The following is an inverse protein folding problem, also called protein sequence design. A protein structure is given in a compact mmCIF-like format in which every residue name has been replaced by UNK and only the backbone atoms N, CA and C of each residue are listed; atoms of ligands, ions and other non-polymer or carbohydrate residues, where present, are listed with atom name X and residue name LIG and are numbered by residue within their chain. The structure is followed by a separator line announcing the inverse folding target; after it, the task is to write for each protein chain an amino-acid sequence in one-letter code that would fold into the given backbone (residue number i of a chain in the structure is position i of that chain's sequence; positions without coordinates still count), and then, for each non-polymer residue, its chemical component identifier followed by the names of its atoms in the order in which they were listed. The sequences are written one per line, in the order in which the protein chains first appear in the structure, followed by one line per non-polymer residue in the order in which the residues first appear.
data_IF_593691938126
#
_entry.id   IF_593691938126
#
_cell.length_a   1.000
_cell.length_b   1.000
_cell.length_c   1.000
_cell.angle_alpha   90.00
_cell.angle_beta   90.00
_cell.angle_gamma   90.00
#
_symmetry.space_group_name_H-M   'P 1'
#
loop_
_entity.id
_entity.type
_entity.pdbx_description
1 polymer ?
#
# COMPACT_ATOMS: atom_id res chain seq x y z
N UNK A 1 -16.59 53.60 4.95
CA UNK A 1 -16.43 53.47 4.21
C UNK A 1 -14.56 52.67 4.04
N UNK A 2 -14.92 50.88 4.42
CA UNK A 2 -13.58 50.61 5.24
C UNK A 2 -12.47 50.13 3.62
N UNK A 3 -11.25 50.40 3.77
CA UNK A 3 -10.24 49.65 4.11
C UNK A 3 -9.81 48.45 3.11
N UNK A 4 -8.81 48.31 2.15
CA UNK A 4 -7.40 49.12 2.42
C UNK A 4 -6.38 48.28 1.38
N UNK A 5 -5.78 48.88 0.45
CA UNK A 5 -4.63 48.44 -0.53
C UNK A 5 -3.10 48.37 0.95
N UNK A 6 -2.42 47.12 0.82
CA UNK A 6 -0.99 47.23 1.10
C UNK A 6 -0.21 46.10 0.08
N UNK A 7 0.87 46.67 -0.99
CA UNK A 7 1.91 47.62 -0.56
C UNK A 7 2.77 46.57 0.45
N UNK A 8 3.96 46.17 -0.42
CA UNK A 8 5.19 45.48 -0.37
C UNK A 8 6.00 46.71 0.16
N UNK A 9 6.93 46.11 1.75
CA UNK A 9 7.60 46.71 1.98
C UNK A 9 8.92 46.08 2.16
N UNK A 10 10.10 46.58 1.14
CA UNK A 10 11.55 45.99 1.46
C UNK A 10 12.15 46.63 1.96
N UNK A 11 12.74 46.56 3.28
CA UNK A 11 14.11 47.45 4.11
C UNK A 11 14.88 46.83 4.10
N UNK A 12 15.96 47.05 3.61
CA UNK A 12 18.21 46.65 3.62
C UNK A 12 18.58 47.90 5.12
N UNK A 13 18.78 47.84 5.27
CA UNK A 13 20.02 48.41 6.59
C UNK A 13 21.29 47.63 7.32
N UNK A 14 21.80 46.92 7.01
CA UNK A 14 23.51 47.54 7.10
C UNK A 14 23.99 47.85 8.64
N UNK A 15 25.25 46.90 8.81
CA UNK A 15 26.23 47.23 9.71
C UNK A 15 26.65 48.08 10.48
N UNK A 16 27.41 47.11 11.23
CA UNK A 16 28.61 47.96 12.23
C UNK A 16 29.07 47.36 13.01
N UNK A 17 31.02 47.12 12.66
CA UNK A 17 32.13 46.70 12.94
C UNK A 17 31.94 47.15 14.37
N UNK A 18 33.17 46.44 15.35
CA UNK A 18 34.16 46.91 16.03
C UNK A 18 34.29 46.04 17.18
N UNK A 19 35.78 45.78 17.37
CA UNK A 19 37.44 46.05 17.21
C UNK A 19 38.26 45.35 17.52
N UNK A 20 39.25 44.96 16.89
CA UNK A 20 40.76 44.29 17.20
C UNK A 20 41.06 44.86 18.44
N UNK A 21 42.06 43.85 19.69
CA UNK A 21 43.20 43.76 20.10
C UNK A 21 43.16 42.83 21.16
N UNK A 22 44.03 42.39 21.31
CA UNK A 22 45.23 42.03 20.95
C UNK A 22 45.62 40.65 21.34
N UNK A 23 47.13 40.39 21.36
CA UNK A 23 47.78 38.96 21.41
C UNK A 23 48.32 38.45 22.54
N UNK A 24 48.49 37.13 22.55
CA UNK A 24 50.17 36.92 22.08
C UNK A 24 49.82 35.23 23.08
N UNK A 25 50.77 34.47 22.52
CA UNK A 25 51.39 33.28 22.60
C UNK A 25 51.09 31.90 23.42
N UNK A 26 51.45 30.58 23.30
CA UNK A 26 52.36 29.91 22.20
C UNK A 26 51.98 28.48 22.17
N UNK A 27 52.34 27.94 20.91
CA UNK A 27 52.49 26.24 20.77
C UNK A 27 51.98 25.55 19.92
N UNK A 28 52.51 25.64 18.39
CA UNK A 28 52.97 24.26 17.50
C UNK A 28 52.06 23.02 17.35
N UNK A 29 51.59 23.14 16.52
CA UNK A 29 51.42 22.03 15.83
C UNK A 29 50.33 20.80 16.04
N UNK A 30 49.79 20.56 15.10
CA UNK A 30 49.81 18.98 14.37
C UNK A 30 48.98 19.01 12.89
N UNK A 31 49.64 18.90 11.98
CA UNK A 31 48.92 18.77 10.67
C UNK A 31 48.24 17.07 10.67
N UNK A 32 46.49 17.69 10.78
CA UNK A 32 45.72 16.09 10.39
C UNK A 32 44.59 16.70 9.52
N UNK A 33 43.97 18.13 9.78
CA UNK A 33 42.44 18.73 9.75
C UNK A 33 42.22 18.20 7.83
N UNK A 34 43.22 17.94 7.11
CA UNK A 34 43.22 18.05 5.56
C UNK A 34 42.30 16.62 5.07
N UNK A 35 42.42 15.98 5.89
CA UNK A 35 41.27 14.36 5.98
C UNK A 35 40.50 14.13 5.81
N UNK A 36 39.52 14.68 6.78
CA UNK A 36 38.15 14.43 7.11
C UNK A 36 37.17 15.21 6.21
N UNK A 37 37.64 15.86 4.88
CA UNK A 37 36.43 16.07 4.06
C UNK A 37 36.45 15.64 2.57
N UNK A 38 37.27 14.30 2.30
CA UNK A 38 37.63 13.96 1.04
C UNK A 38 36.48 12.35 0.84
N UNK A 39 35.32 12.21 1.85
CA UNK A 39 34.25 11.67 1.07
C UNK A 39 32.89 11.81 1.44
N UNK A 40 32.84 13.33 0.92
CA UNK A 40 31.28 13.91 0.29
C UNK A 40 30.88 13.73 -1.10
N UNK A 41 30.57 12.24 -1.69
CA UNK A 41 29.63 11.79 -2.36
C UNK A 41 28.86 13.17 -2.73
N UNK A 42 29.35 13.45 -3.95
CA UNK A 42 28.50 14.37 -4.87
C UNK A 42 27.05 14.36 -5.11
N UNK A 43 26.18 13.91 -4.04
CA UNK A 43 24.35 13.51 -4.34
C UNK A 43 24.17 14.89 -4.45
N UNK A 44 23.71 15.34 -5.90
CA UNK A 44 22.93 16.38 -5.96
C UNK A 44 21.60 16.47 -5.26
N UNK A 45 21.27 17.55 -5.55
CA UNK A 45 19.90 17.65 -4.71
C UNK A 45 18.68 16.96 -5.78
N UNK A 46 19.30 16.95 -6.57
CA UNK A 46 18.23 16.11 -8.00
C UNK A 46 18.36 14.53 -7.19
N UNK A 47 19.50 13.97 -7.22
CA UNK A 47 19.65 12.68 -6.73
C UNK A 47 19.18 12.28 -5.31
N UNK A 48 18.65 13.53 -4.49
CA UNK A 48 18.23 13.19 -3.18
C UNK A 48 16.79 13.39 -3.56
N UNK A 49 16.58 14.00 -4.00
CA UNK A 49 15.06 13.98 -3.97
C UNK A 49 14.66 13.14 -5.18
N UNK A 50 15.33 12.37 -6.10
CA UNK A 50 14.95 11.18 -7.21
C UNK A 50 15.16 9.70 -6.03
N UNK A 51 15.99 9.87 -5.31
CA UNK A 51 16.44 8.74 -4.23
C UNK A 51 15.05 8.62 -3.01
N UNK A 52 15.08 9.89 -2.42
CA UNK A 52 13.37 10.46 -1.65
C UNK A 52 12.20 9.97 -2.36
N UNK A 53 12.08 10.05 -4.32
CA UNK A 53 10.67 9.48 -4.46
C UNK A 53 10.78 7.96 -4.82
N UNK A 54 12.20 7.37 -4.73
CA UNK A 54 12.38 5.89 -5.03
C UNK A 54 11.67 5.11 -4.14
N UNK A 55 12.00 5.78 -2.47
CA UNK A 55 11.78 5.31 -1.34
C UNK A 55 10.04 5.33 -0.79
N UNK A 56 9.74 6.96 -1.10
CA UNK A 56 7.90 7.09 -1.14
C UNK A 56 7.61 6.22 -1.60
N UNK A 57 7.88 5.94 -3.57
CA UNK A 57 7.15 4.75 -4.27
C UNK A 57 6.94 3.45 -4.15
N UNK A 58 7.88 3.45 -2.91
CA UNK A 58 8.04 1.85 -2.58
C UNK A 58 7.38 1.51 -1.35
N UNK A 59 6.23 2.23 -0.80
CA UNK A 59 5.39 1.75 -0.21
C UNK A 59 5.92 0.96 1.57
N UNK A 60 5.63 0.81 2.55
CA UNK A 60 5.95 0.20 3.66
C UNK A 60 6.99 -0.69 3.24
N UNK A 61 8.36 -0.68 3.68
CA UNK A 61 9.03 -1.55 3.68
C UNK A 61 9.14 -2.78 5.26
N UNK A 62 8.85 -4.48 4.89
CA UNK A 62 9.07 -4.50 6.25
C UNK A 62 10.39 -4.19 7.17
N UNK A 63 10.27 -3.59 8.06
CA UNK A 63 11.14 -2.88 9.04
C UNK A 63 11.97 -4.22 9.67
N UNK A 64 11.31 -5.26 10.53
CA UNK A 64 11.94 -6.29 10.94
C UNK A 64 11.18 -7.60 11.39
N UNK A 65 11.47 -8.35 11.45
CA UNK A 65 9.97 -9.41 11.69
C UNK A 65 8.99 -9.87 11.28
N UNK A 66 7.60 -10.54 11.71
CA UNK A 66 7.12 -11.55 10.40
C UNK A 66 5.92 -10.03 9.90
N UNK A 67 5.68 -10.38 8.54
CA UNK A 67 4.56 -9.35 8.43
C UNK A 67 2.90 -10.54 7.71
N UNK A 68 1.72 -9.47 7.75
CA UNK A 68 1.12 -9.78 7.46
C UNK A 68 0.22 -8.81 6.75
N UNK A 69 -0.09 -8.85 5.48
CA UNK A 69 -0.99 -8.17 4.79
C UNK A 69 -2.52 -8.66 5.36
N UNK A 70 -3.27 -8.16 5.75
CA UNK A 70 -4.76 -8.26 5.52
C UNK A 70 -4.94 -7.19 4.11
N UNK A 71 -5.58 -8.43 3.27
CA UNK A 71 -6.40 -8.56 2.08
C UNK A 71 -8.00 -8.32 1.88
N UNK A 72 -8.41 -7.69 1.68
CA UNK A 72 -10.41 -7.32 1.58
C UNK A 72 -11.05 -7.41 0.63
N UNK A 73 -11.69 -8.41 -0.01
CA UNK A 73 -12.09 -8.25 -1.33
C UNK A 73 -13.51 -8.09 -1.73
N UNK A 74 -14.44 -7.59 -2.51
CA UNK A 74 -15.81 -8.10 -2.89
C UNK A 74 -16.30 -6.57 -2.53
N UNK A 75 -15.33 -5.72 -2.21
CA UNK A 75 -15.85 -4.14 -1.41
C UNK A 75 -15.99 -2.81 -2.80
N UNK A 76 -16.18 -1.72 -2.73
CA UNK A 76 -17.02 -1.38 -1.39
C UNK A 76 -18.01 -1.63 -0.42
N UNK A 77 -18.69 -1.83 0.13
CA UNK A 77 -20.19 -2.47 0.79
C UNK A 77 -20.27 -1.29 1.75
N UNK A 78 -21.93 -1.55 2.33
CA UNK A 78 -22.12 -0.97 3.56
C UNK A 78 -21.21 -1.45 4.38
N UNK A 79 -20.23 -2.03 4.88
CA UNK A 79 -18.99 -2.59 5.80
C UNK A 79 -17.94 -1.93 5.60
N UNK A 80 -17.65 -1.29 4.56
CA UNK A 80 -16.03 -0.82 4.21
C UNK A 80 -15.64 0.20 5.33
N UNK A 81 -16.88 1.30 5.53
CA UNK A 81 -16.29 2.39 6.61
C UNK A 81 -16.02 1.78 8.21
N UNK A 82 -16.81 0.78 8.49
CA UNK A 82 -16.31 0.22 9.71
C UNK A 82 -14.96 -0.23 9.68
N UNK A 83 -14.78 -1.40 8.54
CA UNK A 83 -13.73 -1.71 8.31
C UNK A 83 -12.15 -0.84 8.54
N UNK A 84 -12.34 -0.09 7.77
CA UNK A 84 -11.59 1.50 7.50
C UNK A 84 -11.40 2.19 9.06
N UNK A 85 -12.25 2.08 9.81
CA UNK A 85 -12.16 2.63 11.02
C UNK A 85 -11.68 1.72 12.06
N UNK A 86 -11.82 0.39 11.91
CA UNK A 86 -11.53 -0.28 13.10
C UNK A 86 -9.40 -0.58 12.50
N UNK A 87 -9.50 -0.64 11.46
CA UNK A 87 -8.00 -0.83 10.73
C UNK A 87 -7.34 0.61 11.64
N UNK A 88 -8.06 1.54 11.51
CA UNK A 88 -7.02 3.06 11.79
C UNK A 88 -7.47 3.25 13.43
N UNK A 89 -8.22 2.33 14.32
CA UNK A 89 -8.24 2.50 15.72
C UNK A 89 -6.89 1.52 16.35
N UNK A 90 -6.75 0.58 15.33
CA UNK A 90 -5.61 -0.11 15.29
C UNK A 90 -4.01 0.27 15.04
N UNK A 91 -4.34 1.56 14.65
CA UNK A 91 -3.19 1.99 13.24
C UNK A 91 -2.18 0.97 12.64
N UNK A 92 -3.20 0.33 11.73
CA UNK A 92 -2.74 -0.45 10.57
C UNK A 92 -3.37 -0.29 9.16
N UNK A 93 -2.77 -0.35 8.50
CA UNK A 93 -3.28 -0.29 7.11
C UNK A 93 -3.27 -1.71 6.05
N UNK A 94 -4.75 -2.10 5.04
CA UNK A 94 -4.86 -3.19 4.72
C UNK A 94 -4.76 -2.64 3.06
N UNK A 95 -4.72 -3.41 2.66
CA UNK A 95 -5.15 -3.65 0.81
C UNK A 95 -6.89 -4.20 0.35
N UNK A 96 -7.46 -3.24 0.09
CA UNK A 96 -8.75 -3.62 -0.49
C UNK A 96 -8.89 -3.95 -2.58
N UNK A 97 -9.29 -5.29 -2.53
CA UNK A 97 -9.59 -5.18 -3.93
C UNK A 97 -11.03 -5.11 -4.19
N UNK A 98 -11.43 -4.31 -4.90
CA UNK A 98 -12.69 -3.44 -5.07
C UNK A 98 -12.82 -3.95 -6.44
N UNK A 99 -14.60 -3.99 -6.15
CA UNK A 99 -15.23 -4.39 -8.00
C UNK A 99 -15.77 -3.38 -8.29
N UNK A 100 -15.55 -2.80 -9.83
CA UNK A 100 -15.21 -1.41 -10.34
C UNK A 100 -17.48 -1.16 -10.03
N UNK A 101 -18.42 -1.99 -10.33
CA UNK A 101 -19.62 -1.72 -10.01
C UNK A 101 -19.86 -0.97 -8.45
N UNK A 102 -18.97 -1.71 -7.65
CA UNK A 102 -19.39 -1.12 -6.21
C UNK A 102 -18.56 -0.04 -6.18
N UNK A 103 -16.91 -0.02 -6.53
CA UNK A 103 -17.12 1.64 -6.97
C UNK A 103 -17.25 2.52 -7.49
N UNK A 104 -18.39 2.59 -8.52
CA UNK A 104 -19.15 3.42 -8.59
C UNK A 104 -20.30 3.60 -7.67
N UNK A 105 -20.93 2.56 -6.87
CA UNK A 105 -21.62 2.93 -5.96
C UNK A 105 -21.79 3.62 -5.04
N UNK A 106 -20.44 3.57 -4.42
CA UNK A 106 -19.67 4.22 -3.50
C UNK A 106 -18.52 4.91 -3.20
N UNK A 107 -18.62 6.22 -4.30
CA UNK A 107 -17.49 6.95 -5.02
C UNK A 107 -16.25 7.66 -3.10
N UNK A 108 -16.99 8.06 -2.58
CA UNK A 108 -17.19 8.63 -0.84
C UNK A 108 -16.22 7.35 -0.34
N UNK A 109 -16.66 6.13 -0.33
CA UNK A 109 -15.65 5.06 0.76
C UNK A 109 -14.60 4.61 0.00
N UNK A 110 -14.49 5.05 -1.45
CA UNK A 110 -13.31 4.64 -2.32
C UNK A 110 -12.28 5.38 -1.69
N UNK A 111 -12.20 6.98 -1.62
CA UNK A 111 -11.94 8.09 -1.61
C UNK A 111 -11.06 8.18 0.05
N UNK A 112 -12.22 7.83 1.17
CA UNK A 112 -11.81 7.48 2.37
C UNK A 112 -11.00 6.42 2.53
N UNK A 113 -11.47 5.26 1.83
CA UNK A 113 -10.24 4.18 2.26
C UNK A 113 -9.08 4.57 1.56
N UNK A 114 -8.54 5.45 0.63
CA UNK A 114 -7.45 5.95 0.22
C UNK A 114 -6.77 7.02 1.50
N UNK A 115 -7.67 7.86 1.41
CA UNK A 115 -7.22 8.72 2.29
C UNK A 115 -6.66 8.35 4.32
N UNK A 116 -7.47 7.29 4.48
CA UNK A 116 -6.78 6.63 5.67
C UNK A 116 -5.67 6.03 5.48
N UNK A 117 -4.95 5.83 4.39
CA UNK A 117 -3.61 5.15 3.87
C UNK A 117 -3.70 3.79 3.46
N UNK A 118 -4.91 3.30 3.56
CA UNK A 118 -4.94 1.76 2.72
C UNK A 118 -4.72 1.58 1.50
N UNK A 119 -4.29 0.91 1.14
CA UNK A 119 -4.33 0.56 -0.55
C UNK A 119 -5.33 0.31 -1.16
N UNK A 120 -5.08 0.67 -2.48
CA UNK A 120 -6.91 0.01 -3.24
C UNK A 120 -5.99 -0.88 -4.60
N UNK A 121 -6.79 -1.97 -4.84
CA UNK A 121 -6.41 -3.05 -6.05
C UNK A 121 -8.15 -3.01 -6.76
N UNK A 122 -7.78 -3.85 -7.66
CA UNK A 122 -8.92 -4.22 -8.39
C UNK A 122 -9.32 -5.53 -8.40
N UNK A 123 -10.50 -6.28 -8.26
CA UNK A 123 -11.21 -7.48 -8.29
C UNK A 123 -12.46 -7.70 -9.57
N UNK A 124 -12.01 -6.79 -10.43
CA UNK A 124 -12.74 -6.89 -12.22
C UNK A 124 -13.96 -5.94 -11.72
N UNK A 125 -14.78 -6.84 -13.25
CA UNK A 125 -15.99 -5.81 -13.31
C UNK A 125 -17.20 -6.93 -13.16
N UNK A 126 -17.28 -8.01 -13.15
CA UNK A 126 -18.36 -8.83 -13.21
C UNK A 126 -18.05 -9.50 -12.47
N UNK A 127 -16.84 -10.07 -11.48
CA UNK A 127 -16.76 -11.06 -10.99
C UNK A 127 -17.63 -12.13 -11.34
N UNK A 128 -17.39 -12.86 -12.75
CA UNK A 128 -18.34 -14.42 -13.55
C UNK A 128 -17.38 -14.69 -14.15
N UNK A 129 -17.46 -15.56 -13.56
CA UNK A 129 -15.88 -16.83 -14.07
C UNK A 129 -16.35 -17.08 -15.77
N UNK A 130 -17.13 -17.02 -16.21
CA UNK A 130 -17.71 -17.03 -17.59
C UNK A 130 -17.35 -16.07 -19.09
N UNK A 131 -17.23 -14.89 -17.74
CA UNK A 131 -16.68 -13.11 -18.38
C UNK A 131 -15.20 -13.29 -18.16
N UNK A 132 -14.81 -13.47 -17.47
CA UNK A 132 -13.66 -12.99 -16.65
C UNK A 132 -12.19 -13.81 -17.39
N UNK A 133 -12.68 -14.90 -17.16
CA UNK A 133 -11.55 -16.28 -18.28
C UNK A 133 -12.18 -16.55 -19.14
N UNK A 134 -13.04 -16.09 -20.10
CA UNK A 134 -13.73 -16.58 -21.50
C UNK A 134 -12.41 -16.23 -22.65
N UNK A 135 -11.69 -15.43 -22.39
CA UNK A 135 -10.43 -15.42 -23.50
C UNK A 135 -9.08 -14.50 -22.82
N UNK A 136 -8.30 -14.71 -23.86
CA UNK A 136 -6.60 -14.03 -22.74
C UNK A 136 -6.88 -12.97 -22.64
N UNK A 137 -7.85 -12.01 -23.31
CA UNK A 137 -7.76 -10.73 -22.58
C UNK A 137 -8.92 -10.16 -21.76
N UNK A 138 -9.81 -11.03 -21.73
CA UNK A 138 -11.01 -10.58 -20.98
C UNK A 138 -10.62 -9.71 -19.73
N UNK A 139 -10.07 -10.29 -18.82
CA UNK A 139 -9.74 -10.53 -17.53
C UNK A 139 -8.89 -9.06 -17.52
N UNK A 140 -7.79 -8.31 -18.50
CA UNK A 140 -7.17 -7.40 -18.69
C UNK A 140 -8.20 -6.20 -19.04
N UNK A 141 -9.11 -6.64 -19.82
CA UNK A 141 -10.15 -5.35 -20.53
C UNK A 141 -10.80 -5.12 -19.01
N UNK A 142 -11.21 -5.87 -18.30
CA UNK A 142 -11.86 -5.42 -17.20
C UNK A 142 -11.38 -4.79 -15.82
N UNK A 143 -10.20 -5.11 -15.75
CA UNK A 143 -8.99 -4.17 -15.12
C UNK A 143 -9.06 -3.07 -15.41
N UNK A 144 -8.55 -3.04 -16.68
CA UNK A 144 -8.36 -1.55 -17.47
C UNK A 144 -9.93 -0.56 -17.14
N UNK A 145 -10.98 -1.26 -16.55
CA UNK A 145 -12.33 -0.40 -16.75
C UNK A 145 -11.97 -0.22 -15.33
N UNK A 146 -11.52 -0.81 -14.50
CA UNK A 146 -11.42 -0.44 -13.05
C UNK A 146 -10.42 0.60 -12.71
N UNK A 147 -9.65 0.29 -13.95
CA UNK A 147 -8.45 1.79 -13.80
C UNK A 147 -9.20 3.11 -14.02
N UNK A 148 -9.77 3.30 -15.09
CA UNK A 148 -10.56 4.14 -15.33
C UNK A 148 -11.53 4.86 -14.42
N UNK A 149 -12.29 4.01 -13.86
CA UNK A 149 -13.49 3.79 -12.51
C UNK A 149 -12.52 5.01 -11.27
N UNK A 150 -11.66 4.26 -11.23
CA UNK A 150 -10.53 4.90 -10.20
C UNK A 150 -10.38 5.72 -9.86
N UNK A 151 -9.93 6.07 -11.54
CA UNK A 151 -9.27 7.43 -11.51
C UNK A 151 -9.76 8.56 -11.85
N UNK A 152 -11.04 8.59 -12.41
CA UNK A 152 -12.29 8.79 -12.51
C UNK A 152 -12.72 9.68 -10.71
N UNK A 153 -12.80 8.88 -9.80
CA UNK A 153 -13.22 9.05 -8.39
C UNK A 153 -12.19 9.45 -8.18
N UNK A 154 -10.38 9.07 -7.86
CA UNK A 154 -9.94 9.63 -6.92
C UNK A 154 -8.72 11.05 -7.16
N UNK A 155 -8.22 10.85 -8.92
CA UNK A 155 -7.32 11.17 -9.65
C UNK A 155 -5.73 10.58 -9.77
N UNK A 156 -6.01 9.15 -8.58
CA UNK A 156 -4.73 8.46 -8.72
C UNK A 156 -4.92 7.04 -9.34
N UNK A 157 -4.03 6.38 -9.71
CA UNK A 157 -3.63 4.89 -10.54
C UNK A 157 -3.71 4.13 -9.74
N UNK A 158 -3.68 2.62 -10.03
CA UNK A 158 -3.20 1.30 -9.37
C UNK A 158 -2.55 0.73 -10.19
N UNK A 159 -1.91 -0.65 -9.57
CA UNK A 159 -1.33 -1.26 -10.27
C UNK A 159 -1.84 -2.77 -9.88
N UNK A 160 -2.24 -2.40 -8.69
CA UNK A 160 -2.92 -4.09 -7.84
C UNK A 160 -3.64 -4.93 -8.45
N UNK A 161 -4.09 -5.83 -8.77
CA UNK A 161 -5.19 -6.58 -8.80
C UNK A 161 -5.56 -8.11 -8.05
N UNK A 162 -6.15 -8.61 -7.73
CA UNK A 162 -6.91 -9.83 -7.66
C UNK A 162 -7.85 -10.24 -8.38
N UNK A 163 -7.52 -11.63 -8.99
CA UNK A 163 -8.46 -12.04 -10.05
C UNK A 163 -9.53 -12.83 -8.94
N UNK A 164 -10.64 -12.76 -8.87
CA UNK A 164 -11.71 -13.50 -8.65
C UNK A 164 -11.55 -15.01 -8.92
N UNK A 165 -11.96 -15.10 -7.94
CA UNK A 165 -11.71 -17.18 -7.62
C UNK A 165 -10.13 -17.86 -7.59
N UNK A 166 -9.53 -16.65 -8.05
CA UNK A 166 -8.15 -16.84 -7.77
C UNK A 166 -7.30 -16.93 -9.21
N UNK A 167 -5.81 -16.88 -8.76
CA UNK A 167 -5.28 -17.09 -10.86
C UNK A 167 -5.09 -17.82 -10.97
N UNK A 168 -5.25 -19.72 -10.22
CA UNK A 168 -5.59 -21.03 -11.07
C UNK A 168 -6.70 -21.53 -10.14
N UNK A 169 -7.22 -22.60 -11.02
CA UNK A 169 -6.74 -22.86 -11.96
C UNK A 169 -7.68 -22.16 -12.98
N UNK A 170 -8.00 -21.23 -13.32
CA UNK A 170 -8.75 -20.72 -14.05
C UNK A 170 -8.14 -19.65 -15.45
N UNK A 171 -6.93 -19.46 -14.87
CA UNK A 171 -6.39 -17.77 -15.37
C UNK A 171 -5.58 -18.76 -16.30
N UNK A 172 -5.65 -18.30 -18.30
CA UNK A 172 -4.51 -19.44 -18.70
C UNK A 172 -2.99 -18.82 -18.62
N UNK A 173 -2.09 -19.21 -18.81
CA UNK A 173 -0.50 -18.31 -18.61
C UNK A 173 -1.04 -17.27 -19.96
N UNK A 174 -1.39 -17.42 -20.87
CA UNK A 174 -1.32 -16.58 -22.19
C UNK A 174 -2.30 -15.03 -21.39
N UNK A 175 -3.14 -15.47 -20.79
CA UNK A 175 -4.11 -14.08 -19.88
C UNK A 175 -3.40 -13.85 -19.00
N UNK A 176 -2.41 -14.85 -18.17
CA UNK A 176 -1.36 -13.47 -17.06
C UNK A 176 -0.79 -13.20 -17.81
N UNK A 177 0.14 -13.38 -18.73
CA UNK A 177 1.07 -13.23 -19.83
C UNK A 177 0.84 -11.29 -19.59
N UNK A 178 -0.70 -11.67 -20.34
CA UNK A 178 -1.33 -10.23 -20.82
C UNK A 178 -1.73 -9.33 -19.86
N UNK A 179 -2.00 -9.85 -18.79
CA UNK A 179 -1.95 -8.95 -17.34
C UNK A 179 -0.68 -8.29 -17.14
N UNK A 180 0.04 -9.21 -16.92
CA UNK A 180 1.54 -8.40 -16.04
C UNK A 180 2.17 -7.70 -17.39
N UNK A 181 2.18 -8.00 -18.57
CA UNK A 181 2.95 -6.71 -19.73
C UNK A 181 1.86 -5.81 -19.95
N UNK A 182 0.75 -5.61 -19.22
CA UNK A 182 -0.22 -4.34 -19.30
C UNK A 182 0.84 -3.34 -18.16
N UNK A 183 1.19 -4.37 -17.42
CA UNK A 183 1.78 -3.38 -15.91
C UNK A 183 0.73 -3.69 -14.58
N UNK A 184 -0.08 -4.50 -14.51
CA UNK A 184 -0.69 -5.18 -13.28
C UNK A 184 0.05 -6.23 -12.72
N UNK A 185 -0.15 -6.01 -10.92
CA UNK A 185 0.80 -7.17 -10.30
C UNK A 185 -0.30 -7.54 -9.85
N UNK A 186 -0.29 -9.04 -10.02
CA UNK A 186 -1.55 -9.94 -9.46
C UNK A 186 -0.92 -10.64 -8.47
N UNK A 187 -2.01 -10.51 -7.86
CA UNK A 187 -1.75 -10.32 -5.97
C UNK A 187 -3.18 -11.86 -5.95
N UNK A 188 -2.71 -13.43 -5.15
CA UNK A 188 -3.25 -14.24 -4.41
C UNK A 188 -3.24 -14.03 -2.74
N UNK A 189 -3.61 -15.27 -2.49
CA UNK A 189 -3.22 -15.48 -0.85
C UNK A 189 -2.43 -16.16 -0.54
N UNK A 190 -1.98 -16.42 0.56
CA UNK A 190 -1.20 -17.58 1.44
C UNK A 190 -2.23 -18.02 2.84
N UNK A 191 -3.01 -17.28 2.81
CA UNK A 191 -4.52 -17.93 3.91
C UNK A 191 -5.31 -17.63 3.16
N UNK A 192 -6.46 -18.27 3.05
CA UNK A 192 -8.43 -18.30 3.02
C UNK A 192 -8.91 -17.88 4.37
N UNK A 193 -9.12 -17.32 4.60
CA UNK A 193 -10.14 -17.11 6.06
C UNK A 193 -11.63 -18.08 6.29
N UNK A 194 -11.47 -18.51 4.54
CA UNK A 194 -13.28 -19.06 4.24
C UNK A 194 -14.28 -18.18 5.06
N UNK A 195 -14.09 -16.77 5.05
CA UNK A 195 -15.27 -15.75 6.32
C UNK A 195 -16.68 -16.08 5.19
N UNK A 196 -16.42 -16.27 3.95
CA UNK A 196 -17.58 -16.27 3.17
C UNK A 196 -18.54 -17.32 3.64
N UNK A 197 -18.29 -18.75 4.07
CA UNK A 197 -19.23 -19.72 4.43
C UNK A 197 -18.59 -20.08 5.88
N UNK A 198 -18.32 -18.86 6.93
CA UNK A 198 -17.95 -19.35 7.95
C UNK A 198 -18.76 -18.14 8.87
N UNK A 199 -18.72 -18.80 10.50
CA UNK A 199 -19.37 -17.52 11.38
C UNK A 199 -18.04 -17.22 11.63
N UNK A 200 -18.37 -16.10 11.99
CA UNK A 200 -17.09 -14.94 12.89
C UNK A 200 -16.38 -16.04 14.03
N UNK A 201 -16.54 -16.73 14.62
CA UNK A 201 -15.96 -17.78 15.13
C UNK A 201 -14.92 -18.49 14.77
N UNK A 202 -15.39 -19.22 14.13
CA UNK A 202 -14.74 -20.52 12.55
C UNK A 202 -14.10 -19.41 12.50
N UNK A 203 -13.94 -18.68 11.69
CA UNK A 203 -13.15 -17.52 10.76
C UNK A 203 -11.80 -17.05 11.71
N UNK A 204 -12.47 -16.56 13.17
CA UNK A 204 -11.33 -16.12 13.86
C UNK A 204 -10.15 -17.58 14.35
N UNK A 205 -10.76 -18.40 13.94
CA UNK A 205 -10.07 -19.96 14.86
C UNK A 205 -9.23 -20.39 13.51
N UNK A 206 -9.79 -20.33 12.09
CA UNK A 206 -9.56 -20.43 11.06
C UNK A 206 -7.78 -19.63 10.96
N UNK A 207 -7.88 -18.54 11.10
CA UNK A 207 -6.78 -17.49 10.97
C UNK A 207 -6.05 -17.89 12.34
N UNK A 208 -6.29 -18.01 13.74
CA UNK A 208 -5.33 -18.39 14.83
C UNK A 208 -4.51 -19.82 14.48
N UNK A 209 -5.32 -20.57 13.29
CA UNK A 209 -4.53 -22.46 13.34
C UNK A 209 -3.61 -22.35 12.50
N UNK A 210 -3.79 -21.16 11.30
CA UNK A 210 -3.00 -21.26 10.04
C UNK A 210 -2.46 -20.13 9.68
N UNK A 211 -2.50 -19.17 10.43
CA UNK A 211 -2.13 -18.00 10.78
C UNK A 211 -0.01 -18.47 11.12
N UNK A 212 0.96 -18.68 10.12
CA UNK A 212 1.94 -19.36 10.17
C UNK A 212 2.87 -18.47 9.49
N UNK A 213 4.44 -18.61 9.78
CA UNK A 213 5.52 -18.45 8.70
C UNK A 213 5.84 -16.57 8.77
N UNK A 214 6.94 -16.07 8.16
CA UNK A 214 7.19 -14.60 7.82
C UNK A 214 6.84 -14.01 7.05
N UNK A 215 5.28 -14.17 6.38
CA UNK A 215 4.46 -13.83 5.54
C UNK A 215 3.10 -14.34 5.26
N UNK A 216 2.16 -13.63 5.65
CA UNK A 216 0.82 -13.70 5.56
C UNK A 216 -0.06 -12.82 4.83
N UNK A 217 -0.25 -13.25 3.59
CA UNK A 217 -1.42 -12.60 2.52
C UNK A 217 -2.62 -13.39 3.26
N UNK A 218 -3.46 -12.60 4.04
CA UNK A 218 -4.76 -12.92 4.01
C UNK A 218 -6.01 -12.47 3.90
N UNK A 219 -6.91 -13.40 2.90
CA UNK A 219 -8.10 -13.23 2.10
C UNK A 219 -9.03 -12.96 3.15
N UNK A 220 -10.05 -12.00 3.26
CA UNK A 220 -11.28 -11.86 3.64
C UNK A 220 -12.13 -10.92 2.83
N UNK A 221 -13.56 -10.48 3.11
CA UNK A 221 -13.78 -10.47 1.95
C UNK A 221 -14.83 -9.42 3.17
N UNK A 222 -15.55 -7.96 2.80
CA UNK A 222 -16.29 -6.86 3.02
C UNK A 222 -17.77 -7.76 3.65
N UNK A 223 -17.73 -8.64 4.80
CA UNK A 223 -18.91 -9.21 5.16
C UNK A 223 -19.35 -8.44 6.82
N UNK A 224 -20.22 -8.64 6.98
CA UNK A 224 -20.84 -8.47 8.09
C UNK A 224 -20.30 -9.79 9.61
N UNK A 225 -19.96 -10.73 9.23
CA UNK A 225 -19.29 -12.09 10.02
C UNK A 225 -17.71 -11.56 10.47
N UNK A 226 -16.80 -10.66 9.02
CA UNK A 226 -16.07 -10.32 9.02
C UNK A 226 -15.22 -9.29 9.87
N UNK A 227 -16.12 -8.34 9.59
CA UNK A 227 -16.45 -6.56 10.29
C UNK A 227 -16.87 -6.99 12.10
N UNK A 228 -17.26 -7.79 12.40
CA UNK A 228 -17.30 -8.57 13.51
C UNK A 228 -16.49 -9.00 14.39
N UNK A 229 -15.11 -9.16 14.16
CA UNK A 229 -14.08 -10.20 14.78
C UNK A 229 -12.61 -9.43 13.70
N UNK A 230 -12.85 -8.81 13.15
CA UNK A 230 -11.32 -8.07 12.18
C UNK A 230 -10.74 -7.31 13.34
N UNK A 231 -11.39 -6.79 14.47
CA UNK A 231 -10.29 -6.03 15.38
C UNK A 231 -9.63 -7.42 16.33
N UNK A 232 -10.56 -8.22 16.45
CA UNK A 232 -9.40 -9.73 17.05
C UNK A 232 -8.23 -10.05 16.19
N UNK A 233 -8.59 -10.08 14.82
CA UNK A 233 -7.77 -11.00 13.96
C UNK A 233 -6.52 -10.03 14.22
N UNK A 234 -6.52 -8.22 13.98
CA UNK A 234 -5.80 -7.85 13.93
C UNK A 234 -4.82 -7.78 15.24
N UNK A 235 -5.23 -8.01 16.29
CA UNK A 235 -4.85 -7.81 17.53
C UNK A 235 -4.43 -9.15 17.93
N UNK A 236 -4.49 -10.59 17.38
CA UNK A 236 -3.90 -11.68 17.34
C UNK A 236 -2.75 -11.68 16.57
N UNK A 237 -2.63 -11.21 15.27
CA UNK A 237 -1.50 -11.13 14.64
C UNK A 237 -0.63 -10.23 14.83
N UNK A 238 -0.78 -9.24 15.58
CA UNK A 238 0.32 -8.77 16.27
C UNK A 238 0.87 -9.40 17.41
N UNK A 239 -0.09 -9.98 18.47
CA UNK A 239 0.59 -10.56 19.38
C UNK A 239 1.34 -12.00 18.95
N UNK A 240 1.16 -12.08 17.47
CA UNK A 240 1.88 -13.24 17.12
C UNK A 240 3.76 -12.46 16.33
N UNK A 241 3.56 -11.62 16.30
CA UNK A 241 4.39 -10.21 16.36
C UNK A 241 4.23 -10.17 14.52
N UNK A 242 3.55 -10.02 14.06
CA UNK A 242 3.12 -9.63 12.92
C UNK A 242 3.25 -8.08 13.08
N UNK A 243 4.12 -7.56 12.03
CA UNK A 243 3.54 -5.91 11.55
C UNK A 243 3.07 -6.33 10.30
N UNK A 244 1.78 -5.46 10.40
CA UNK A 244 0.55 -5.49 9.71
C UNK A 244 0.34 -4.18 8.46
N UNK A 245 1.08 -4.40 7.32
CA UNK A 245 1.20 -3.63 6.39
C UNK A 245 -0.34 -3.72 5.10
N UNK A 246 -0.49 -2.40 4.30
CA UNK A 246 -0.74 -2.91 2.93
C UNK A 246 0.25 -3.21 1.64
N UNK A 247 -0.31 -3.57 0.91
CA UNK A 247 0.31 -4.35 -0.14
C UNK A 247 1.11 -2.87 -0.77
N UNK A 248 2.45 -2.92 -0.75
CA UNK A 248 3.00 -1.42 -1.56
C UNK A 248 2.94 -1.33 -3.17
N UNK A 249 2.73 -0.28 -3.99
CA UNK A 249 2.68 -0.33 -4.99
C UNK A 249 4.74 -0.65 -5.94
N UNK A 250 5.39 -0.96 -4.65
CA UNK A 250 6.74 -1.33 -5.36
C UNK A 250 7.15 -2.73 -5.22
N UNK A 251 6.21 -3.45 -4.46
CA UNK A 251 6.00 -4.27 -3.87
C UNK A 251 6.22 -5.47 -5.55
N UNK A 252 6.60 -6.58 -5.92
CA UNK A 252 6.57 -7.48 -7.14
C UNK A 252 5.60 -7.99 -6.49
N UNK A 253 4.86 -8.64 -7.76
CA UNK A 253 3.25 -9.59 -7.45
C UNK A 253 4.12 -11.49 -6.88
N UNK A 254 2.75 -10.90 -6.50
CA UNK A 254 2.94 -12.73 -5.58
C UNK A 254 1.54 -13.07 -5.78
N UNK A 255 1.75 -14.50 -6.91
CA UNK A 255 0.76 -15.73 -7.08
C UNK A 255 0.79 -16.88 -7.56
N UNK A 256 0.19 -18.00 -7.66
CA UNK A 256 0.29 -18.68 -7.79
C UNK A 256 0.75 -19.13 -9.30
N UNK A 257 0.88 -18.44 -10.17
CA UNK A 257 1.76 -18.74 -11.34
C UNK A 257 3.53 -18.22 -10.82
N UNK A 258 3.70 -17.50 -10.44
CA UNK A 258 5.13 -17.02 -9.78
C UNK A 258 5.76 -18.03 -8.77
N UNK A 259 4.91 -19.10 -8.03
CA UNK A 259 5.13 -20.46 -7.27
C UNK A 259 5.79 -19.06 -5.80
N UNK A 260 5.41 -18.03 -5.36
CA UNK A 260 6.10 -17.26 -4.25
C UNK A 260 5.06 -17.89 -3.26
N UNK A 261 3.76 -17.85 -3.12
CA UNK A 261 2.71 -18.03 -2.54
C UNK A 261 2.92 -19.97 -2.18
N UNK A 262 3.11 -20.59 -2.52
CA UNK A 262 3.21 -21.88 -1.97
C UNK A 262 2.38 -22.73 -3.17
N UNK A 263 2.31 -24.48 -3.79
CA UNK A 263 0.89 -24.53 -4.11
C UNK A 263 0.54 -24.94 -3.39
N UNK A 264 -1.25 -24.29 -4.10
CA UNK A 264 -2.43 -24.81 -3.26
C UNK A 264 -2.37 -26.26 -3.48
N UNK A 265 -2.11 -27.61 -2.16
CA UNK A 265 -2.42 -28.64 -2.57
C UNK A 265 -3.32 -29.52 -2.36
#
# INVERSE_FOLDING_TARGET
MKLKNKLIAISIIAMSLFAVTGCSNNKSTNENDYERNATLTSTTLSDVIYDSSKEINKGPTKTYGKVAYITIDDGPSEYNDEMVKILKDNNVNATFFMVDGNMKAFPEQVKNTLKQGNAIGFHSVTHDIHKLYKTDMSAKEEFDVCQETFKSITGETSDLIRLPFGSKPYTSQASYDNIVNAGYKLWDWTLDSEDWKSTSSQLLSTIKKYAKGDEIVLLIHERKQTVAVLDDIIKYLKLEGYEILPIGQSQQEENYWNGKLGSQN
#
